data_IF_494792514075
#
_entry.id   IF_494792514075
#
_cell.length_a   1.000
_cell.length_b   1.000
_cell.length_c   1.000
_cell.angle_alpha   90.00
_cell.angle_beta   90.00
_cell.angle_gamma   90.00
#
_symmetry.space_group_name_H-M   'P 1'
#
loop_
_entity.id
_entity.type
_entity.pdbx_description
1 polymer ?
#
# COMPACT_ATOMS: atom_id res chain seq x y z
N UNK A 1 -6.82 -29.35 -80.69
CA UNK A 1 -7.00 -29.36 -79.23
C UNK A 1 -6.21 -28.62 -78.81
N UNK A 2 -6.40 -27.25 -79.04
CA UNK A 2 -5.87 -26.18 -78.34
C UNK A 2 -6.81 -25.73 -76.58
N UNK A 3 -7.29 -25.69 -75.47
CA UNK A 3 -6.02 -24.86 -75.00
C UNK A 3 -6.06 -24.89 -73.33
N UNK A 4 -4.87 -25.01 -72.99
CA UNK A 4 -4.99 -24.05 -71.53
C UNK A 4 -5.11 -24.29 -70.01
N UNK A 5 -4.29 -24.92 -68.90
CA UNK A 5 -4.41 -24.04 -67.81
C UNK A 5 -5.92 -23.95 -67.01
N UNK A 6 -5.47 -24.09 -65.47
CA UNK A 6 -5.40 -23.43 -64.36
C UNK A 6 -4.91 -24.29 -63.09
N UNK A 7 -4.35 -23.82 -62.52
CA UNK A 7 -4.76 -24.41 -60.82
C UNK A 7 -5.32 -23.39 -60.10
N UNK A 8 -5.71 -23.70 -58.97
CA UNK A 8 -7.00 -23.26 -58.01
C UNK A 8 -6.41 -22.85 -56.70
N UNK A 9 -5.91 -21.83 -56.99
CA UNK A 9 -5.91 -20.95 -55.35
C UNK A 9 -5.34 -21.01 -54.15
N UNK A 10 -4.65 -20.74 -53.85
CA UNK A 10 -4.25 -20.57 -52.40
C UNK A 10 -4.59 -18.93 -51.92
N UNK A 11 -6.03 -19.35 -51.31
CA UNK A 11 -5.89 -17.94 -50.89
C UNK A 11 -5.88 -17.49 -49.33
N UNK A 12 -4.69 -16.39 -49.34
CA UNK A 12 -3.88 -15.56 -48.49
C UNK A 12 -5.02 -15.21 -47.29
N UNK A 13 -4.82 -15.59 -45.65
CA UNK A 13 -5.08 -14.61 -45.05
C UNK A 13 -4.78 -13.33 -44.87
N UNK A 14 -5.15 -12.61 -45.37
CA UNK A 14 -4.53 -10.99 -45.66
C UNK A 14 -4.75 -10.60 -44.68
N UNK A 15 -4.54 -10.12 -43.59
CA UNK A 15 -4.52 -8.81 -42.83
C UNK A 15 -5.49 -8.00 -43.11
N UNK A 16 -6.63 -8.25 -42.11
CA UNK A 16 -7.54 -6.67 -41.55
C UNK A 16 -7.73 -7.51 -40.11
N UNK A 17 -7.51 -7.04 -39.21
CA UNK A 17 -8.28 -5.29 -39.11
C UNK A 17 -7.22 -4.71 -37.76
N UNK A 18 -6.47 -3.71 -37.95
CA UNK A 18 -6.15 -2.86 -36.46
C UNK A 18 -7.30 -2.57 -35.21
N UNK A 19 -8.53 -2.61 -35.77
CA UNK A 19 -9.53 -3.14 -34.60
C UNK A 19 -9.48 -4.38 -34.04
N UNK A 20 -8.91 -5.40 -34.27
CA UNK A 20 -8.84 -6.64 -33.54
C UNK A 20 -7.43 -6.53 -33.16
N UNK A 21 -6.35 -5.68 -33.33
CA UNK A 21 -5.57 -4.97 -32.23
C UNK A 21 -5.69 -4.63 -30.95
N UNK A 22 -6.28 -3.25 -31.63
CA UNK A 22 -6.88 -2.59 -30.31
C UNK A 22 -8.07 -2.95 -29.72
N UNK A 23 -8.54 -4.01 -29.97
CA UNK A 23 -9.30 -4.49 -28.84
C UNK A 23 -8.84 -5.55 -28.40
N UNK A 24 -7.73 -6.57 -28.82
CA UNK A 24 -6.87 -7.11 -28.08
C UNK A 24 -5.98 -6.14 -26.91
N UNK A 25 -5.24 -4.96 -27.50
CA UNK A 25 -4.75 -3.89 -26.31
C UNK A 25 -5.67 -3.17 -25.50
N UNK A 26 -6.90 -3.09 -25.72
CA UNK A 26 -8.20 -2.51 -24.76
C UNK A 26 -8.48 -3.73 -23.69
N UNK A 27 -8.26 -4.79 -23.92
CA UNK A 27 -8.64 -6.14 -23.11
C UNK A 27 -7.78 -6.72 -22.17
N UNK A 28 -6.80 -5.96 -22.74
CA UNK A 28 -5.28 -6.39 -21.86
C UNK A 28 -5.00 -5.38 -21.16
N UNK A 29 -5.49 -4.37 -21.51
CA UNK A 29 -5.41 -2.45 -20.55
C UNK A 29 -6.07 -2.42 -19.34
N UNK A 30 -6.90 -3.52 -18.78
CA UNK A 30 -7.74 -3.56 -17.31
C UNK A 30 -7.11 -4.23 -16.60
N UNK A 31 -5.96 -4.79 -16.42
CA UNK A 31 -5.23 -5.54 -15.49
C UNK A 31 -4.14 -4.84 -14.01
N UNK A 32 -4.71 -3.25 -14.09
CA UNK A 32 -4.24 -2.79 -13.19
C UNK A 32 -5.58 -2.34 -11.99
N UNK A 33 -5.96 -3.10 -11.22
CA UNK A 33 -6.78 -3.30 -10.71
C UNK A 33 -6.01 -2.44 -9.18
N UNK A 34 -5.90 -1.23 -8.66
CA UNK A 34 -5.83 -0.88 -7.24
C UNK A 34 -6.68 -1.22 -6.46
N UNK A 35 -6.33 -2.50 -6.09
CA UNK A 35 -7.22 -2.74 -4.91
C UNK A 35 -7.64 -1.76 -3.99
N UNK A 36 -9.00 -1.10 -4.22
CA UNK A 36 -9.56 0.16 -3.11
C UNK A 36 -9.94 -0.70 -1.92
N UNK A 37 -8.48 -0.85 -0.97
CA UNK A 37 -8.34 -1.01 0.90
C UNK A 37 -9.57 -0.01 1.60
N UNK A 38 -9.84 -0.70 2.10
CA UNK A 38 -11.04 0.39 3.24
C UNK A 38 -10.26 0.95 4.22
N UNK A 39 -10.54 2.43 4.27
CA UNK A 39 -10.14 3.25 5.59
C UNK A 39 -9.90 2.51 6.73
N UNK A 40 -9.08 2.22 7.04
CA UNK A 40 -8.74 1.58 8.57
C UNK A 40 -9.49 2.54 9.84
N UNK A 41 -9.25 3.84 9.58
CA UNK A 41 -10.12 5.06 10.63
C UNK A 41 -10.39 6.73 9.21
N UNK A 42 -11.40 7.50 10.20
CA UNK A 42 -11.33 8.39 9.38
C UNK A 42 -10.57 9.92 9.75
N UNK A 43 -10.42 9.85 10.66
CA UNK A 43 -9.05 10.52 11.51
C UNK A 43 -7.85 10.36 12.25
N UNK A 44 -6.72 11.18 12.15
CA UNK A 44 -5.25 10.84 12.39
C UNK A 44 -5.28 12.13 12.98
N UNK A 45 -4.15 11.68 14.27
CA UNK A 45 -3.45 12.61 14.90
C UNK A 45 -1.71 12.16 14.83
N UNK A 46 -1.49 13.82 14.36
CA UNK A 46 0.24 13.85 13.67
C UNK A 46 0.91 14.81 14.92
N UNK A 47 2.13 14.78 14.52
CA UNK A 47 2.80 16.25 15.06
C UNK A 47 2.60 17.33 14.34
N UNK A 48 2.48 17.43 13.07
CA UNK A 48 2.38 18.57 12.35
C UNK A 48 1.00 18.23 11.24
N UNK A 49 0.75 19.11 10.13
CA UNK A 49 -0.39 18.95 9.76
C UNK A 49 0.16 18.45 8.10
N UNK A 50 1.13 18.15 7.93
CA UNK A 50 1.78 16.84 6.63
C UNK A 50 2.07 15.41 7.36
N UNK A 51 2.22 15.12 8.78
CA UNK A 51 2.13 14.14 9.20
C UNK A 51 4.05 13.62 8.79
N UNK A 52 4.92 15.17 9.21
CA UNK A 52 6.48 14.89 8.43
C UNK A 52 7.19 14.22 9.67
N UNK A 53 6.57 14.89 10.84
CA UNK A 53 7.40 14.47 12.08
C UNK A 53 6.90 13.13 12.98
N UNK A 54 8.21 12.82 13.59
CA UNK A 54 7.85 11.61 14.34
C UNK A 54 7.50 11.91 15.68
N UNK A 55 6.43 11.53 16.54
CA UNK A 55 5.66 12.02 17.78
C UNK A 55 5.76 11.51 18.80
N UNK A 56 6.21 10.25 18.24
CA UNK A 56 7.44 9.79 19.54
C UNK A 56 8.05 8.18 18.97
N UNK A 57 8.78 7.83 19.87
CA UNK A 57 9.28 6.47 19.56
C UNK A 57 8.77 5.31 20.89
N UNK A 58 8.00 4.02 20.40
CA UNK A 58 8.15 2.99 21.20
C UNK A 58 8.48 1.88 21.38
N UNK A 59 8.44 0.69 22.05
CA UNK A 59 9.21 -0.42 21.90
C UNK A 59 8.28 -1.72 22.18
N UNK A 60 8.37 -2.65 21.02
CA UNK A 60 7.56 -3.49 20.85
C UNK A 60 7.43 -4.56 22.06
N UNK A 61 6.43 -4.53 22.43
CA UNK A 61 5.68 -5.43 23.52
C UNK A 61 5.45 -7.04 23.27
N UNK A 62 5.42 -7.55 21.82
CA UNK A 62 5.14 -9.06 21.24
C UNK A 62 5.48 -8.99 19.68
N UNK A 63 5.27 -10.18 18.77
CA UNK A 63 5.58 -10.29 17.51
C UNK A 63 4.19 -9.53 17.10
N UNK A 64 4.52 -9.03 16.00
CA UNK A 64 3.44 -8.97 14.93
C UNK A 64 3.35 -9.19 13.35
N UNK A 65 2.17 -9.55 12.80
CA UNK A 65 2.87 -10.25 11.38
C UNK A 65 1.67 -9.33 10.58
N UNK A 66 2.40 -8.66 9.70
CA UNK A 66 1.51 -7.49 8.85
C UNK A 66 0.23 -8.69 7.86
N UNK A 67 -0.69 -8.13 8.08
CA UNK A 67 -1.99 -9.32 7.62
C UNK A 67 -2.25 -9.03 6.14
N UNK A 68 -1.37 -7.27 5.57
CA UNK A 68 -1.59 -6.94 4.30
C UNK A 68 -0.73 -6.09 4.05
N UNK A 69 -0.66 -5.20 3.05
CA UNK A 69 0.25 -4.41 3.18
C UNK A 69 0.50 -3.11 3.36
N UNK A 70 -0.77 -3.07 3.84
CA UNK A 70 -0.42 -1.74 5.28
C UNK A 70 0.03 -1.66 6.27
N UNK A 71 0.27 -2.99 6.91
CA UNK A 71 0.58 -3.22 8.24
C UNK A 71 2.41 -3.80 7.80
N UNK A 72 3.15 -3.34 8.80
CA UNK A 72 4.42 -3.32 9.38
C UNK A 72 4.55 -4.81 9.87
N UNK A 73 5.54 -5.72 9.39
CA UNK A 73 5.84 -6.47 10.40
C UNK A 73 6.81 -5.97 11.57
N UNK A 74 6.55 -6.31 12.92
CA UNK A 74 7.34 -5.95 13.95
C UNK A 74 7.41 -7.08 15.17
N UNK A 75 9.00 -6.75 15.57
CA UNK A 75 9.08 -8.42 16.47
C UNK A 75 9.57 -7.51 17.71
N UNK A 76 9.21 -8.57 19.08
CA UNK A 76 9.41 -8.04 19.93
C UNK A 76 10.58 -7.30 20.12
N UNK A 77 10.98 -6.52 21.34
CA UNK A 77 12.08 -5.45 21.85
C UNK A 77 12.50 -4.77 20.77
N UNK A 78 11.90 -4.59 18.93
CA UNK A 78 12.17 -3.64 18.31
C UNK A 78 11.89 -2.29 18.88
N UNK A 79 12.46 -1.50 18.00
CA UNK A 79 12.14 0.09 18.73
C UNK A 79 11.50 0.74 17.49
N UNK A 80 10.31 1.46 17.70
CA UNK A 80 9.44 2.05 15.89
C UNK A 80 9.41 3.63 16.44
N UNK A 81 9.87 3.99 15.47
CA UNK A 81 9.35 5.52 15.21
C UNK A 81 7.75 5.58 14.78
N UNK A 82 6.89 6.41 15.27
CA UNK A 82 5.34 6.39 15.84
C UNK A 82 5.40 8.12 14.79
N UNK A 83 4.50 7.91 13.76
CA UNK A 83 4.14 8.95 13.04
C UNK A 83 3.04 9.91 13.16
N UNK A 84 2.21 8.73 13.15
CA UNK A 84 0.75 9.23 13.54
C UNK A 84 -0.33 8.51 14.37
N UNK A 85 -0.86 8.38 15.03
CA UNK A 85 -2.22 7.63 15.72
C UNK A 85 -3.48 7.88 15.38
N UNK A 86 -4.39 7.08 14.62
CA UNK A 86 -5.56 6.79 14.16
C UNK A 86 -6.65 6.53 15.29
N UNK A 87 -7.70 7.70 14.57
CA UNK A 87 -8.64 7.39 15.86
C UNK A 87 -9.55 6.50 15.21
N UNK A 88 -9.93 5.70 16.30
CA UNK A 88 -10.24 4.34 15.77
C UNK A 88 -12.07 4.47 15.54
N UNK A 89 -12.66 4.13 14.56
CA UNK A 89 -14.83 4.15 14.77
C UNK A 89 -14.71 3.11 16.06
N UNK A 90 -16.06 3.46 16.29
CA UNK A 90 -16.49 2.96 18.09
C UNK A 90 -16.43 0.81 17.04
N UNK A 91 -15.70 0.18 17.89
CA UNK A 91 -15.78 -1.41 17.34
C UNK A 91 -14.52 -1.61 16.95
N UNK A 92 -13.88 -0.39 15.97
CA UNK A 92 -12.57 -0.90 15.37
C UNK A 92 -11.46 -0.75 16.22
N UNK A 93 -10.41 -1.31 15.82
CA UNK A 93 -9.58 -1.48 15.78
C UNK A 93 -8.59 -0.05 16.08
N UNK A 94 -7.01 -0.24 17.48
CA UNK A 94 -6.50 1.52 17.32
C UNK A 94 -5.26 1.06 16.74
N UNK A 95 -4.54 1.69 16.20
CA UNK A 95 -3.79 1.43 14.98
C UNK A 95 -3.25 2.62 14.83
N UNK A 96 -1.85 2.74 14.92
CA UNK A 96 -0.63 3.63 15.12
C UNK A 96 0.13 3.34 13.60
N UNK A 97 0.97 4.65 12.93
CA UNK A 97 1.58 4.63 11.71
C UNK A 97 3.31 5.11 12.14
N UNK A 98 4.05 3.95 11.83
CA UNK A 98 5.40 3.95 12.35
C UNK A 98 6.25 3.32 11.49
N UNK A 99 7.57 2.98 11.13
CA UNK A 99 8.82 2.67 11.33
C UNK A 99 9.52 1.76 11.86
N UNK A 100 10.17 1.13 11.87
CA UNK A 100 11.11 0.15 12.85
C UNK A 100 12.19 0.97 12.62
N UNK A 101 13.04 1.48 14.05
CA UNK A 101 13.95 1.32 13.85
C UNK A 101 15.18 0.63 14.29
N UNK A 102 16.33 0.68 13.72
CA UNK A 102 17.17 -0.16 13.40
C UNK A 102 19.06 0.08 13.17
N UNK A 103 19.80 0.03 14.14
CA UNK A 103 21.33 0.51 13.78
C UNK A 103 21.79 0.06 12.89
N UNK A 104 21.01 -1.25 12.44
CA UNK A 104 21.59 -1.66 11.17
C UNK A 104 20.96 -1.45 9.88
N UNK A 105 21.01 -1.83 8.74
CA UNK A 105 20.49 -1.87 7.26
C UNK A 105 19.51 -3.21 7.90
N UNK A 106 18.20 -3.01 7.78
CA UNK A 106 16.94 -4.50 7.34
C UNK A 106 15.91 -3.52 6.78
N UNK A 107 15.40 -4.95 6.20
CA UNK A 107 14.52 -4.33 4.96
C UNK A 107 13.09 -3.47 5.12
N UNK A 108 12.88 -3.48 6.27
CA UNK A 108 11.80 -2.64 6.84
C UNK A 108 12.03 -1.58 7.15
N UNK A 109 13.41 -1.10 7.79
CA UNK A 109 14.04 0.52 7.93
C UNK A 109 13.34 1.28 6.43
N UNK A 110 12.71 2.45 7.47
CA UNK A 110 12.47 3.63 6.20
C UNK A 110 11.06 3.66 5.71
N UNK A 111 9.82 2.16 5.86
CA UNK A 111 9.19 1.73 5.41
C UNK A 111 8.02 1.99 6.56
N UNK A 112 7.01 2.84 5.94
CA UNK A 112 6.01 3.51 7.29
C UNK A 112 4.70 2.25 6.82
N UNK A 113 4.58 1.54 7.79
CA UNK A 113 3.18 1.40 7.92
C UNK A 113 2.27 1.09 9.11
N UNK A 114 1.21 0.35 9.58
CA UNK A 114 0.61 0.64 10.53
C UNK A 114 1.08 -0.94 11.05
N UNK A 115 0.15 -0.73 12.16
CA UNK A 115 0.41 -1.77 13.77
C UNK A 115 -0.57 -1.38 14.62
N UNK A 116 -0.79 -2.17 15.34
CA UNK A 116 -1.93 -2.57 16.84
C UNK A 116 -1.21 -1.55 17.62
N UNK A 117 -1.64 -0.42 18.41
CA UNK A 117 -1.66 0.26 19.14
C UNK A 117 -1.08 -0.34 20.72
N UNK A 118 -1.77 -1.73 20.60
CA UNK A 118 -1.42 -2.68 21.90
C UNK A 118 -0.02 -3.09 22.59
N UNK A 119 0.38 -3.53 21.01
CA UNK A 119 1.54 -4.45 20.79
C UNK A 119 3.00 -3.68 21.29
N UNK A 120 2.95 -2.07 21.40
CA UNK A 120 4.18 -1.52 21.79
C UNK A 120 3.63 -0.59 23.26
N UNK A 121 4.92 -0.30 23.93
CA UNK A 121 4.76 0.58 24.74
C UNK A 121 5.39 2.09 23.87
N UNK A 122 5.09 2.96 24.76
CA UNK A 122 5.22 3.98 24.13
C UNK A 122 6.35 4.64 25.01
N UNK A 123 7.59 4.74 24.88
CA UNK A 123 9.12 4.87 25.46
C UNK A 123 8.95 6.74 26.11
N UNK A 124 9.13 7.00 24.80
CA UNK A 124 9.26 8.86 24.51
C UNK A 124 8.73 9.37 23.61
N UNK A 125 8.25 10.76 24.00
CA UNK A 125 7.50 11.59 22.92
C UNK A 125 8.58 12.41 23.11
N UNK A 126 8.18 13.29 21.36
CA UNK A 126 9.17 14.26 21.20
C UNK A 126 8.31 15.60 20.59
N UNK A 127 6.85 15.42 20.57
CA UNK A 127 5.68 15.92 20.08
C UNK A 127 4.83 16.30 21.13
N UNK A 128 4.65 17.14 21.66
CA UNK A 128 4.12 17.53 22.96
C UNK A 128 2.63 18.38 22.66
N UNK A 129 2.70 19.34 20.77
CA UNK A 129 1.58 19.71 20.48
C UNK A 129 1.44 18.94 18.81
N UNK A 130 -0.39 18.14 19.00
CA UNK A 130 -0.58 17.42 17.86
C UNK A 130 -1.45 18.00 17.49
N UNK A 131 -1.95 17.74 15.96
CA UNK A 131 -3.33 18.22 15.12
C UNK A 131 -3.79 17.13 14.89
N UNK A 132 -5.03 17.11 14.96
CA UNK A 132 -6.32 16.15 14.19
C UNK A 132 -6.37 16.47 12.85
N UNK A 133 -6.06 15.85 11.83
CA UNK A 133 -6.79 15.88 10.67
C UNK A 133 -7.44 14.30 9.81
N UNK A 134 -8.01 15.05 9.16
CA UNK A 134 -9.04 13.65 8.34
C UNK A 134 -7.66 12.76 7.32
N UNK A 135 -8.32 11.25 7.43
CA UNK A 135 -7.58 10.32 6.57
C UNK A 135 -7.54 10.71 4.87
N UNK A 136 -6.61 10.11 4.35
CA UNK A 136 -7.22 10.66 2.75
C UNK A 136 -6.94 8.74 2.37
N UNK A 137 -7.23 8.64 1.13
CA UNK A 137 -6.99 7.42 0.63
C UNK A 137 -5.12 6.91 0.44
N UNK A 138 -4.60 7.96 0.06
CA UNK A 138 -3.43 8.05 0.09
C UNK A 138 -2.32 7.05 1.70
N UNK A 139 -3.35 7.05 2.34
CA UNK A 139 -2.77 6.69 4.06
C UNK A 139 -3.12 4.77 3.66
N UNK A 140 -3.77 4.67 3.15
CA UNK A 140 -3.96 2.97 3.45
C UNK A 140 -3.88 2.33 1.57
N UNK A 141 -2.92 3.28 1.11
CA UNK A 141 -2.74 2.72 -0.44
C UNK A 141 -1.24 1.82 -0.33
N UNK A 142 -1.32 0.74 -0.77
CA UNK A 142 -0.24 -0.02 -1.35
C UNK A 142 0.48 -0.10 -2.69
N UNK A 143 1.55 0.01 -3.17
CA UNK A 143 2.09 0.15 -4.45
C UNK A 143 2.48 -1.33 -4.85
#
# INVERSE_FOLDING_TARGET
MHTQHSPGSALSVSMSCPLVILLCVGLLHQSASAVRMDKLAPNKICGDAECSYVISLATALDDFIAPDCRFINIRRGQMVYVYSKLIPEEGAGVFWSGSVYSERYVNQMGIIGYFPATIVNETQKFTEDTVKIPTTNMDFFCD
#
